data_IF_623513631465
#
_entry.id   IF_623513631465
#
_cell.length_a   1.000
_cell.length_b   1.000
_cell.length_c   1.000
_cell.angle_alpha   90.00
_cell.angle_beta   90.00
_cell.angle_gamma   90.00
#
_symmetry.space_group_name_H-M   'P 1'
#
loop_
_entity.id
_entity.type
_entity.pdbx_description
1 polymer ?
#
# COMPACT_ATOMS: atom_id res chain seq x y z
N UNK A 1 -14.41 4.06 -15.00
CA UNK A 1 -15.16 5.04 -14.02
C UNK A 1 -15.91 4.38 -13.17
N UNK A 2 -16.24 5.46 -11.91
CA UNK A 2 -17.66 4.57 -10.99
C UNK A 2 -18.58 4.41 -11.82
N UNK A 3 -18.96 5.51 -12.32
CA UNK A 3 -20.55 5.17 -13.59
C UNK A 3 -20.16 4.26 -14.21
N UNK A 4 -18.96 3.79 -14.79
CA UNK A 4 -19.24 2.34 -15.49
C UNK A 4 -19.29 1.04 -14.51
N UNK A 5 -18.52 1.14 -13.45
CA UNK A 5 -19.13 0.07 -12.11
C UNK A 5 -20.51 0.16 -12.00
N UNK A 6 -21.02 1.18 -11.90
CA UNK A 6 -22.67 1.39 -10.95
C UNK A 6 -23.63 1.37 -12.37
N UNK A 7 -23.22 1.38 -13.82
CA UNK A 7 -24.45 1.23 -14.65
C UNK A 7 -24.23 -0.22 -14.60
N UNK A 8 -22.95 -1.41 -14.58
CA UNK A 8 -23.04 -2.82 -15.30
C UNK A 8 -23.02 -3.50 -13.54
N UNK A 9 -23.94 -4.30 -13.10
CA UNK A 9 -24.23 -4.89 -12.02
C UNK A 9 -23.16 -6.47 -12.65
N UNK A 10 -23.03 -6.59 -13.82
CA UNK A 10 -22.24 -7.47 -14.09
C UNK A 10 -20.62 -7.60 -13.63
N UNK A 11 -20.65 -6.22 -13.65
CA UNK A 11 -19.13 -6.24 -12.41
C UNK A 11 -18.75 -5.83 -11.41
N UNK A 12 -20.02 -6.38 -10.51
CA UNK A 12 -19.48 -6.40 -9.35
C UNK A 12 -19.25 -7.33 -8.36
N UNK A 13 -18.86 -7.58 -7.58
CA UNK A 13 -17.68 -8.38 -6.98
C UNK A 13 -16.72 -7.90 -7.03
N UNK A 14 -16.23 -6.67 -6.67
CA UNK A 14 -14.82 -6.03 -7.66
C UNK A 14 -14.45 -5.61 -6.18
N UNK A 15 -12.71 -5.21 -5.87
CA UNK A 15 -12.87 -4.23 -4.98
C UNK A 15 -12.48 -3.14 -5.78
N UNK A 16 -12.67 -1.99 -5.29
CA UNK A 16 -12.51 -0.75 -6.38
C UNK A 16 -11.82 0.42 -5.38
N UNK A 17 -11.31 1.00 -5.80
CA UNK A 17 -10.24 2.09 -5.14
C UNK A 17 -10.11 3.40 -5.84
N UNK A 18 -10.12 4.56 -5.78
CA UNK A 18 -10.43 5.43 -6.22
C UNK A 18 -8.50 5.89 -7.23
N UNK A 19 -9.02 6.56 -8.11
CA UNK A 19 -6.94 6.87 -8.50
C UNK A 19 -6.80 8.21 -8.32
N UNK A 20 -7.75 8.90 -7.63
CA UNK A 20 -7.37 10.83 -7.32
C UNK A 20 -7.43 9.80 -5.65
N UNK A 21 -6.48 10.37 -5.23
CA UNK A 21 -5.98 9.99 -3.89
C UNK A 21 -7.27 10.35 -2.56
N UNK A 22 -7.52 9.98 -1.72
CA UNK A 22 -8.40 9.99 -0.63
C UNK A 22 -9.83 10.37 -1.29
N UNK A 23 -10.18 10.50 -2.56
CA UNK A 23 -11.80 10.13 -3.09
C UNK A 23 -12.82 9.61 -2.53
N UNK A 24 -12.18 8.38 -1.87
CA UNK A 24 -12.89 7.60 -1.22
C UNK A 24 -12.11 6.52 -0.71
N UNK A 25 -12.72 5.72 0.64
CA UNK A 25 -11.73 4.62 0.75
C UNK A 25 -12.37 3.36 -0.02
N UNK A 26 -11.44 2.64 -0.34
CA UNK A 26 -11.26 1.51 -1.31
C UNK A 26 -11.71 0.26 -0.45
N UNK A 27 -13.14 -0.01 -1.35
CA UNK A 27 -13.92 -1.41 -0.87
C UNK A 27 -14.89 -2.35 -2.21
N UNK A 28 -15.10 -3.04 -1.53
CA UNK A 28 -15.94 -4.29 -2.20
C UNK A 28 -17.08 -3.27 -2.65
N UNK A 29 -17.75 -3.25 -4.23
CA UNK A 29 -19.24 -3.47 -4.55
C UNK A 29 -19.64 -4.94 -4.92
N UNK A 30 -20.84 -5.14 -3.98
CA UNK A 30 -21.33 -6.18 -4.21
C UNK A 30 -22.76 -5.77 -4.55
N UNK A 31 -23.29 -4.27 -4.52
CA UNK A 31 -24.44 -4.12 -4.46
C UNK A 31 -24.63 -2.34 -4.25
N UNK A 32 -25.85 -1.71 -4.77
CA UNK A 32 -25.72 -0.10 -4.88
C UNK A 32 -25.55 0.27 -3.76
N UNK A 33 -25.75 -0.32 -2.43
CA UNK A 33 -25.20 0.32 -1.04
C UNK A 33 -23.94 0.66 -0.97
N UNK A 34 -23.06 -0.11 -1.49
CA UNK A 34 -21.68 -0.18 -1.33
C UNK A 34 -21.47 1.20 -2.44
N UNK A 35 -21.84 1.51 -3.17
CA UNK A 35 -22.07 2.55 -4.46
C UNK A 35 -21.73 4.26 -3.52
N UNK A 36 -22.45 3.95 -2.48
CA UNK A 36 -23.14 5.42 -1.28
C UNK A 36 -21.75 5.98 -1.18
N UNK A 37 -21.21 7.18 -1.18
CA UNK A 37 -20.20 8.07 -0.54
C UNK A 37 -18.95 7.61 -1.61
N UNK A 38 -19.06 7.15 -2.35
CA UNK A 38 -17.72 6.55 -3.87
C UNK A 38 -18.28 7.53 -4.64
N UNK A 39 -18.82 8.51 -4.58
CA UNK A 39 -18.58 9.61 -5.46
C UNK A 39 -19.77 10.94 -4.82
N UNK A 40 -19.14 12.14 -5.51
CA UNK A 40 -20.36 13.20 -4.85
C UNK A 40 -21.07 12.97 -6.65
N UNK A 41 -22.68 13.37 -6.64
CA UNK A 41 -23.33 13.99 -7.98
C UNK A 41 -22.79 14.31 -9.21
N UNK A 42 -21.83 15.04 -9.17
CA UNK A 42 -21.20 15.25 -10.10
C UNK A 42 -19.16 14.95 -10.97
N UNK A 43 -19.04 13.98 -9.86
CA UNK A 43 -17.96 13.84 -10.05
C UNK A 43 -18.33 12.26 -10.58
N UNK A 44 -17.48 11.66 -11.52
CA UNK A 44 -17.44 10.45 -11.91
C UNK A 44 -15.68 9.82 -11.81
N UNK A 45 -15.33 9.49 -10.65
CA UNK A 45 -14.38 9.16 -10.26
C UNK A 45 -13.44 8.04 -11.30
N UNK A 46 -12.10 8.04 -11.78
CA UNK A 46 -11.48 7.29 -12.49
C UNK A 46 -10.96 6.24 -11.34
N UNK A 47 -10.97 4.93 -11.33
CA UNK A 47 -11.15 3.82 -10.32
C UNK A 47 -9.99 2.92 -11.04
N UNK A 48 -8.98 1.94 -9.80
CA UNK A 48 -8.71 0.87 -10.31
C UNK A 48 -9.81 -0.29 -9.83
N UNK A 49 -9.73 -1.47 -10.70
CA UNK A 49 -10.63 -2.51 -10.19
C UNK A 49 -9.54 -3.52 -9.73
N UNK A 50 -9.85 -4.45 -8.91
CA UNK A 50 -9.22 -5.87 -8.98
C UNK A 50 -9.99 -6.65 -8.38
N UNK A 51 -9.54 -7.89 -8.51
CA UNK A 51 -10.24 -9.28 -7.87
C UNK A 51 -10.33 -8.70 -5.97
N UNK A 52 -11.66 -9.74 -5.81
CA UNK A 52 -11.13 -9.52 -4.13
C UNK A 52 -10.47 -10.35 -3.50
N UNK A 53 -9.67 -10.48 -2.91
CA UNK A 53 -8.82 -11.39 -1.90
C UNK A 53 -9.11 -11.72 -0.15
N UNK A 54 -9.23 -12.91 -0.24
CA UNK A 54 -9.47 -13.71 1.26
C UNK A 54 -7.79 -13.15 1.97
N UNK A 55 -7.80 -11.75 2.61
CA UNK A 55 -7.11 -11.55 3.01
C UNK A 55 -6.84 -12.30 4.39
N UNK A 56 -6.31 -12.29 5.03
CA UNK A 56 -5.82 -13.19 6.54
C UNK A 56 -4.98 -12.05 6.87
N UNK A 57 -3.92 -11.94 6.79
CA UNK A 57 -3.20 -10.60 8.09
C UNK A 57 -2.27 -9.64 6.70
N UNK A 58 -2.16 -8.57 6.96
CA UNK A 58 -1.61 -7.28 6.01
C UNK A 58 -0.61 -6.92 6.83
N UNK A 59 0.41 -6.47 6.41
CA UNK A 59 1.61 -6.03 7.03
C UNK A 59 2.22 -5.26 6.23
N UNK A 60 3.26 -4.12 7.30
CA UNK A 60 3.41 -3.02 6.21
C UNK A 60 5.24 -2.90 6.36
N UNK A 61 5.55 -3.16 5.38
CA UNK A 61 7.43 -3.34 5.02
C UNK A 61 7.49 -1.53 5.44
N UNK A 62 8.81 -1.37 6.07
CA UNK A 62 9.22 0.21 5.84
C UNK A 62 10.44 0.93 4.97
N UNK A 63 10.58 0.87 3.72
CA UNK A 63 11.53 1.35 3.06
C UNK A 63 12.33 2.84 3.46
N UNK A 64 13.58 2.87 3.78
CA UNK A 64 14.44 3.55 3.93
C UNK A 64 15.61 3.29 2.69
N UNK A 65 15.82 4.51 1.96
CA UNK A 65 16.54 4.55 0.53
C UNK A 65 16.74 2.90 -0.01
N UNK A 66 17.15 2.16 0.33
CA UNK A 66 17.20 0.93 -0.76
C UNK A 66 17.10 -0.23 0.21
N UNK A 67 16.85 0.26 1.39
CA UNK A 67 16.78 -0.92 2.45
C UNK A 67 15.28 -1.10 3.37
N UNK A 68 15.06 -2.31 3.88
CA UNK A 68 13.80 -2.68 4.11
C UNK A 68 13.79 -2.68 5.16
N UNK A 69 13.86 -1.68 6.53
CA UNK A 69 14.70 -1.80 7.66
C UNK A 69 13.63 -1.97 8.66
N UNK A 70 12.45 -2.28 8.19
CA UNK A 70 11.51 -3.36 9.53
C UNK A 70 10.22 -4.05 8.66
N UNK A 71 9.55 -5.01 9.31
CA UNK A 71 8.17 -5.14 8.86
C UNK A 71 7.10 -5.12 10.15
N UNK A 72 6.06 -4.39 10.03
CA UNK A 72 5.18 -4.69 11.04
C UNK A 72 3.78 -5.01 10.55
N UNK A 73 3.33 -5.99 11.35
CA UNK A 73 1.42 -6.29 11.04
C UNK A 73 0.82 -5.05 11.63
N UNK A 74 -0.55 -4.79 10.81
CA UNK A 74 -1.23 -3.41 11.46
C UNK A 74 -2.81 -3.98 10.83
N UNK A 75 -3.04 -5.86 10.27
CA UNK A 75 -4.31 -5.81 10.37
C UNK A 75 -4.74 -7.15 10.21
N UNK A 76 -5.77 -8.10 10.62
CA UNK A 76 -5.85 -9.47 10.62
C UNK A 76 -5.42 -10.44 11.73
N UNK A 77 -5.08 -11.30 11.39
CA UNK A 77 -5.12 -13.11 12.57
C UNK A 77 -3.68 -12.97 12.48
N UNK A 78 -3.02 -13.28 13.68
CA UNK A 78 -1.76 -13.44 14.27
C UNK A 78 -0.92 -14.69 13.95
N UNK A 79 -1.81 -15.28 13.65
CA UNK A 79 -1.56 -17.06 12.91
C UNK A 79 -0.74 -17.13 11.69
N UNK A 80 -1.26 -15.67 10.79
CA UNK A 80 -0.68 -15.39 9.60
C UNK A 80 0.68 -14.93 9.53
N UNK A 81 1.68 -15.52 8.61
CA UNK A 81 2.81 -14.77 8.99
C UNK A 81 3.80 -14.61 6.77
N UNK A 82 3.64 -13.46 6.20
CA UNK A 82 4.39 -13.93 5.10
C UNK A 82 5.12 -14.33 4.95
N UNK A 83 6.16 -15.14 3.31
CA UNK A 83 7.10 -15.86 3.24
C UNK A 83 8.22 -14.90 2.97
N UNK A 84 8.88 -14.47 3.87
CA UNK A 84 10.51 -13.91 3.55
C UNK A 84 10.81 -14.42 1.82
N UNK A 85 11.42 -14.84 1.64
CA UNK A 85 11.56 -15.31 0.29
C UNK A 85 10.80 -14.23 -0.54
N UNK A 86 9.30 -14.06 -0.56
CA UNK A 86 8.47 -13.59 -1.42
C UNK A 86 8.81 -11.96 -1.17
N UNK A 87 9.06 -11.58 0.08
CA UNK A 87 9.35 -10.08 0.57
C UNK A 87 10.64 -9.37 0.09
N UNK A 88 11.98 -10.08 0.25
CA UNK A 88 12.84 -10.06 -0.75
C UNK A 88 13.42 -9.93 -1.79
N UNK A 89 12.23 -10.65 -2.56
CA UNK A 89 12.31 -10.60 -4.25
C UNK A 89 11.39 -9.20 -4.02
N UNK A 90 10.25 -8.81 -3.29
CA UNK A 90 9.98 -7.64 -3.84
C UNK A 90 11.07 -6.38 -3.68
N UNK A 91 12.10 -6.62 -2.37
CA UNK A 91 12.52 -5.32 -1.85
C UNK A 91 14.09 -5.10 -3.19
N UNK A 92 13.91 -6.31 -4.03
CA UNK A 92 15.09 -6.24 -4.93
C UNK A 92 14.09 -5.58 -5.99
N UNK A 93 13.50 -5.92 -6.30
CA UNK A 93 12.25 -5.47 -7.81
C UNK A 93 12.39 -3.87 -6.96
N UNK A 94 12.26 -3.47 -6.43
CA UNK A 94 12.14 -1.91 -5.45
C UNK A 94 13.13 -1.55 -5.89
N UNK A 95 14.69 -1.85 -5.97
CA UNK A 95 15.70 -1.18 -6.20
C UNK A 95 15.87 -1.43 -7.52
N UNK A 96 15.00 -1.95 -8.88
CA UNK A 96 15.31 -1.79 -10.34
C UNK A 96 14.45 -0.46 -10.06
N UNK A 97 13.63 -0.19 -9.02
CA UNK A 97 12.72 1.20 -9.82
C UNK A 97 13.27 2.59 -10.19
N UNK A 98 13.75 3.17 -11.38
CA UNK A 98 14.18 4.63 -11.48
C UNK A 98 13.55 5.64 -10.51
N UNK A 99 14.29 6.09 -9.70
CA UNK A 99 13.94 7.59 -9.14
C UNK A 99 12.87 7.13 -8.05
N UNK A 100 13.07 5.85 -7.10
CA UNK A 100 12.21 5.44 -6.05
C UNK A 100 12.21 6.47 -5.06
N UNK A 101 11.16 6.26 -4.19
CA UNK A 101 11.58 7.20 -3.25
C UNK A 101 12.05 6.89 -2.11
N UNK A 102 13.38 7.86 -1.66
CA UNK A 102 13.92 7.22 -0.74
C UNK A 102 13.47 7.14 0.72
N UNK A 103 11.87 7.27 1.23
CA UNK A 103 11.15 6.66 2.08
C UNK A 103 9.93 6.42 1.90
N UNK A 104 9.81 5.09 1.85
CA UNK A 104 8.22 5.01 1.56
C UNK A 104 8.03 3.25 2.27
N UNK A 105 6.73 2.60 2.20
CA UNK A 105 6.43 1.68 3.04
C UNK A 105 6.11 0.56 1.55
N UNK A 106 6.05 -0.40 1.29
CA UNK A 106 5.62 -1.73 0.49
C UNK A 106 4.50 -2.23 1.25
N UNK A 107 3.43 -2.84 0.92
CA UNK A 107 2.49 -3.29 1.64
C UNK A 107 2.17 -4.68 1.56
N UNK A 108 2.25 -5.77 2.63
CA UNK A 108 2.10 -7.04 2.15
C UNK A 108 0.63 -7.89 2.36
N UNK A 109 0.22 -9.03 2.08
CA UNK A 109 -1.05 -9.58 2.42
C UNK A 109 -0.50 -11.06 2.74
N UNK A 110 -0.79 -11.39 3.47
CA UNK A 110 -1.26 -12.98 3.19
C UNK A 110 -2.52 -13.20 2.81
N UNK A 111 -2.89 -13.90 1.84
CA UNK A 111 -4.37 -14.49 1.50
C UNK A 111 -4.47 -15.79 1.37
N UNK A 112 -5.58 -16.12 0.92
CA UNK A 112 -6.15 -17.52 1.01
C UNK A 112 -6.36 -17.40 -0.80
N UNK A 113 -6.07 -17.98 -1.55
CA UNK A 113 -6.22 -18.04 -3.12
C UNK A 113 -6.36 -20.01 -3.52
N UNK A 114 -7.46 -20.27 -3.81
CA UNK A 114 -8.09 -21.53 -3.93
C UNK A 114 -7.53 -23.27 -3.15
N UNK A 115 -7.90 -22.05 -1.97
CA UNK A 115 -6.90 -23.25 -0.48
C UNK A 115 -5.56 -23.25 -0.39
N UNK A 116 -4.94 -21.93 -0.87
CA UNK A 116 -3.84 -22.05 -0.81
C UNK A 116 -2.91 -20.62 -0.10
N UNK A 117 -2.57 -20.83 0.93
CA UNK A 117 -1.84 -19.54 1.76
C UNK A 117 -0.63 -19.06 0.83
N UNK A 118 -1.11 -17.87 0.52
CA UNK A 118 0.51 -16.91 -0.32
C UNK A 118 0.22 -15.49 0.09
N UNK A 119 1.34 -15.02 -0.05
CA UNK A 119 2.25 -13.98 0.39
C UNK A 119 1.71 -12.99 -0.88
N UNK A 120 1.10 -11.98 -1.15
CA UNK A 120 0.90 -10.91 -1.67
C UNK A 120 1.24 -9.49 -1.44
N UNK A 121 2.05 -8.52 -3.09
CA UNK A 121 2.44 -7.47 -2.57
C UNK A 121 0.57 -6.70 -2.72
N UNK A 122 0.39 -5.58 -2.26
CA UNK A 122 -1.37 -5.05 -2.04
C UNK A 122 -0.62 -3.52 -2.69
N UNK A 123 1.13 -2.47 -2.46
CA UNK A 123 0.82 -1.38 -2.78
C UNK A 123 2.03 -0.67 -1.97
N UNK A 124 2.53 0.03 -2.61
CA UNK A 124 3.23 1.42 -1.80
C UNK A 124 3.00 3.07 -1.82
N UNK A 125 3.28 2.93 -0.71
CA UNK A 125 2.79 3.92 -0.18
C UNK A 125 4.29 5.27 0.06
N UNK A 126 3.85 6.47 -0.01
CA UNK A 126 4.25 7.44 -0.01
C UNK A 126 5.48 7.72 1.14
N UNK A 127 6.16 7.98 1.48
CA UNK A 127 7.35 8.16 2.83
C UNK A 127 6.62 9.26 3.23
N UNK A 128 6.09 10.80 2.36
CA UNK A 128 6.07 12.06 2.93
C UNK A 128 5.02 12.01 4.17
N UNK A 129 3.62 11.01 4.20
CA UNK A 129 2.79 10.75 5.69
C UNK A 129 2.62 9.31 5.74
N UNK A 130 3.15 8.53 6.39
CA UNK A 130 2.85 7.22 7.32
C UNK A 130 2.56 7.12 8.06
N UNK A 131 1.44 5.77 8.58
CA UNK A 131 0.98 5.67 9.70
C UNK A 131 2.58 4.45 9.74
N UNK A 132 3.25 4.73 11.25
CA UNK A 132 4.32 4.23 11.89
C UNK A 132 4.24 2.90 12.17
N UNK A 133 2.78 2.61 12.73
CA UNK A 133 2.65 0.92 13.42
C UNK A 133 3.25 0.48 14.18
N UNK A 134 4.36 0.84 15.33
CA UNK A 134 5.30 0.79 15.78
C UNK A 134 6.31 0.52 15.61
N UNK A 135 6.78 0.92 14.25
CA UNK A 135 8.32 1.51 14.08
C UNK A 135 8.91 2.45 15.13
N UNK A 136 10.12 1.90 15.29
CA UNK A 136 11.16 2.38 16.29
C UNK A 136 10.78 3.89 15.63
N UNK A 137 11.27 5.12 16.45
CA UNK A 137 10.55 6.47 16.78
C UNK A 137 11.72 7.23 15.85
N UNK A 138 12.91 6.37 16.20
CA UNK A 138 14.00 7.32 15.28
C UNK A 138 13.99 6.75 13.07
N UNK A 139 14.00 5.41 13.55
CA UNK A 139 14.02 4.89 12.19
C UNK A 139 12.84 5.38 11.49
N UNK A 140 11.63 5.56 11.59
CA UNK A 140 10.36 6.34 11.65
C UNK A 140 10.61 8.52 10.86
N UNK A 141 11.15 9.04 12.25
CA UNK A 141 12.17 9.81 11.51
C UNK A 141 13.25 9.79 10.44
N UNK A 142 13.85 9.37 10.25
CA UNK A 142 14.56 8.85 9.38
C UNK A 142 14.15 8.92 7.86
N UNK A 143 13.06 8.07 7.83
CA UNK A 143 12.35 7.77 6.63
C UNK A 143 11.47 8.68 6.32
N UNK A 144 10.77 9.67 6.62
CA UNK A 144 10.09 11.07 6.89
C UNK A 144 11.06 11.88 5.94
N UNK A 145 12.31 11.87 6.94
CA UNK A 145 13.49 13.11 6.69
C UNK A 145 13.38 13.06 5.42
N UNK A 146 14.06 11.33 4.99
CA UNK A 146 15.00 11.29 3.49
C UNK A 146 13.97 11.53 2.67
N UNK A 147 12.67 10.98 3.15
CA UNK A 147 11.21 11.74 1.68
C UNK A 147 11.54 12.74 1.32
N UNK A 148 10.73 13.67 2.67
CA UNK A 148 10.75 15.01 2.33
C UNK A 148 12.17 15.83 1.94
N UNK A 149 13.75 15.54 2.14
CA UNK A 149 14.85 15.79 1.85
C UNK A 149 15.02 15.74 0.23
N UNK A 150 14.19 14.43 0.14
CA UNK A 150 14.22 14.06 -1.56
C UNK A 150 13.08 15.30 -2.17
N UNK A 151 11.96 15.13 -1.99
CA UNK A 151 10.63 15.82 -2.47
C UNK A 151 11.50 17.52 -2.49
N UNK A 152 11.99 17.58 -1.58
CA UNK A 152 12.31 19.06 -2.08
C UNK A 152 13.88 19.74 -2.37
N UNK A 153 14.27 18.74 -2.84
CA UNK A 153 15.70 18.47 -3.45
C UNK A 153 16.50 19.39 -2.65
N UNK A 154 17.03 18.41 -1.26
CA UNK A 154 17.71 19.23 -0.25
C UNK A 154 18.63 17.75 -0.13
N UNK A 155 19.64 18.31 0.67
CA UNK A 155 20.67 16.98 1.42
C UNK A 155 19.56 16.32 2.90
N UNK A 156 19.70 14.94 2.78
CA UNK A 156 19.00 14.60 4.01
C UNK A 156 19.90 14.47 5.28
N UNK A 157 19.75 15.76 6.20
CA UNK A 157 20.44 15.83 7.60
C UNK A 157 21.04 14.69 8.61
N UNK A 158 19.44 13.66 8.17
CA UNK A 158 19.48 12.54 8.92
C UNK A 158 20.28 10.85 7.92
N UNK A 159 20.95 11.45 6.96
CA UNK A 159 21.36 10.62 6.14
C UNK A 159 22.81 10.00 6.99
N UNK A 160 23.50 8.61 7.36
CA UNK A 160 24.08 8.77 8.02
C UNK A 160 25.47 7.39 7.37
N UNK A 161 24.85 7.08 6.11
CA UNK A 161 25.57 6.12 5.63
C UNK A 161 26.97 6.02 5.30
N UNK A 162 27.38 7.40 5.32
CA UNK A 162 28.73 7.85 4.59
C UNK A 162 29.76 8.18 5.89
N UNK A 163 29.15 8.02 7.00
CA UNK A 163 29.87 8.08 8.13
C UNK A 163 30.35 6.88 9.13
#
# INVERSE_FOLDING_TARGET
TMDSINANPDKWGVFVKPVKDKAFTGLVINGTKDLIGCGSCYENYKVICSEVLDIKREWRGFMLYDELIDIRPYKGDYHYHYHADFVDRVVEAFRTIPNRPMGCSIDFAVVIKEGIEQTVFLEMNDGYALGNYGLYYLNYAKLISARWAQLLKREDEFDFRDN
#
